data_IF_337891461655
#
_entry.id   IF_337891461655
#
_cell.length_a   1.000
_cell.length_b   1.000
_cell.length_c   1.000
_cell.angle_alpha   90.00
_cell.angle_beta   90.00
_cell.angle_gamma   90.00
#
_symmetry.space_group_name_H-M   'P 1'
#
loop_
_entity.id
_entity.type
_entity.pdbx_description
1 polymer ?
#
# COMPACT_ATOMS: atom_id res chain seq x y z
N UNK A 1 -10.37 -11.12 -14.45
CA UNK A 1 -11.19 -9.02 -14.26
C UNK A 1 -10.19 -9.44 -12.38
N UNK A 2 -9.24 -8.79 -12.61
CA UNK A 2 -7.96 -8.33 -11.26
C UNK A 2 -7.88 -7.06 -11.30
N UNK A 3 -8.57 -6.36 -10.12
CA UNK A 3 -8.07 -5.70 -8.86
C UNK A 3 -6.67 -6.08 -8.79
N UNK A 4 -6.01 -4.87 -7.75
CA UNK A 4 -4.57 -5.33 -7.08
C UNK A 4 -4.60 -6.47 -6.39
N UNK A 5 -5.77 -6.70 -5.73
CA UNK A 5 -5.72 -7.71 -4.71
C UNK A 5 -6.83 -8.70 -5.39
N UNK A 6 -7.12 -8.42 -6.76
CA UNK A 6 -7.89 -9.35 -7.60
C UNK A 6 -9.42 -9.92 -7.15
N UNK A 7 -9.86 -8.35 -5.91
CA UNK A 7 -11.10 -8.60 -5.06
C UNK A 7 -10.92 -9.91 -4.24
N UNK A 8 -9.80 -10.02 -4.04
CA UNK A 8 -9.43 -11.16 -3.02
C UNK A 8 -9.17 -10.33 -1.15
N UNK A 9 -10.21 -9.93 -0.36
CA UNK A 9 -10.02 -9.40 0.96
C UNK A 9 -8.81 -10.41 1.58
N UNK A 10 -8.64 -11.86 1.75
CA UNK A 10 -7.23 -12.35 2.10
C UNK A 10 -5.82 -11.95 1.74
N UNK A 11 -5.81 -11.54 0.36
CA UNK A 11 -4.87 -10.83 -0.15
C UNK A 11 -4.69 -9.45 0.15
N UNK A 12 -5.65 -8.68 0.27
CA UNK A 12 -5.75 -7.68 0.91
C UNK A 12 -5.33 -7.40 2.48
N UNK A 13 -5.47 -8.29 3.10
CA UNK A 13 -5.60 -8.51 4.94
C UNK A 13 -3.87 -8.37 5.06
N UNK A 14 -3.46 -9.37 3.90
CA UNK A 14 -2.10 -9.79 4.29
C UNK A 14 -1.06 -8.89 3.56
N UNK A 15 -1.36 -8.13 2.76
CA UNK A 15 -0.29 -7.37 2.02
C UNK A 15 0.09 -5.76 2.06
N UNK A 16 -1.26 -5.51 2.59
CA UNK A 16 -1.70 -4.03 3.39
C UNK A 16 -1.33 -4.24 5.06
N UNK A 17 -0.98 -3.14 5.25
CA UNK A 17 -0.69 -2.38 6.62
C UNK A 17 -2.02 -2.04 6.88
N UNK A 18 -2.67 -1.64 6.31
CA UNK A 18 -4.11 -0.66 6.48
C UNK A 18 -5.72 -2.41 6.78
N UNK A 19 -5.05 -2.82 5.69
CA UNK A 19 -5.92 -4.59 5.73
C UNK A 19 -5.91 -5.18 7.26
N UNK A 20 -4.71 -5.22 7.19
CA UNK A 20 -3.94 -5.82 8.86
C UNK A 20 -5.18 -5.33 9.62
N UNK A 21 -4.64 -3.59 9.63
CA UNK A 21 -5.22 -2.67 10.98
C UNK A 21 -6.61 -3.29 11.14
N UNK A 22 -7.32 -3.15 9.99
CA UNK A 22 -8.87 -3.51 9.58
C UNK A 22 -9.55 -4.37 10.38
N UNK A 23 -8.78 -5.55 9.99
CA UNK A 23 -8.85 -6.76 10.65
C UNK A 23 -8.64 -6.93 11.80
N UNK A 24 -7.45 -6.63 12.86
CA UNK A 24 -7.43 -6.09 13.94
C UNK A 24 -8.55 -5.48 14.77
N UNK A 25 -8.64 -4.42 14.31
CA UNK A 25 -10.09 -3.74 14.53
C UNK A 25 -11.33 -4.00 14.75
N UNK A 26 -11.54 -5.62 14.08
CA UNK A 26 -12.90 -6.46 13.62
C UNK A 26 -13.52 -5.57 12.99
N UNK A 27 -13.10 -4.50 11.99
CA UNK A 27 -13.74 -3.82 10.78
C UNK A 27 -13.50 -4.37 9.01
N UNK A 28 -14.44 -5.79 9.16
CA UNK A 28 -13.69 -6.50 8.34
C UNK A 28 -14.85 -6.15 6.84
N UNK A 29 -15.61 -5.38 7.59
CA UNK A 29 -16.50 -5.15 6.62
C UNK A 29 -16.25 -3.41 5.97
N UNK A 30 -15.50 -2.84 6.55
CA UNK A 30 -14.34 -1.86 5.81
C UNK A 30 -13.79 -2.31 4.80
N UNK A 31 -12.82 -3.64 5.11
CA UNK A 31 -11.77 -3.89 3.93
C UNK A 31 -12.49 -4.39 2.71
N UNK A 32 -13.48 -5.29 3.12
CA UNK A 32 -14.05 -5.42 2.18
C UNK A 32 -14.79 -4.24 0.76
N UNK A 33 -15.16 -3.38 1.49
CA UNK A 33 -15.60 -2.10 0.88
C UNK A 33 -14.20 -1.75 -0.04
N UNK A 34 -13.21 -1.85 0.72
CA UNK A 34 -11.87 -1.18 0.00
C UNK A 34 -11.57 -1.98 -1.17
N UNK A 35 -11.83 -3.53 -1.02
CA UNK A 35 -11.01 -4.49 -2.27
C UNK A 35 -12.25 -4.28 -3.04
N UNK A 36 -13.66 -3.94 -2.74
CA UNK A 36 -14.95 -3.98 -3.86
C UNK A 36 -14.42 -2.70 -4.82
N UNK A 37 -13.99 -1.54 -4.07
CA UNK A 37 -13.84 -0.17 -4.98
C UNK A 37 -12.61 -0.19 -5.81
N UNK A 38 -11.24 -0.57 -5.21
CA UNK A 38 -10.47 -1.09 -5.78
C UNK A 38 -10.90 -2.19 -6.84
N UNK A 39 -11.43 -3.16 -7.21
CA UNK A 39 -11.45 -4.01 -8.32
C UNK A 39 -12.28 -3.51 -9.20
N UNK A 40 -13.30 -2.55 -8.78
CA UNK A 40 -14.08 -1.51 -9.33
C UNK A 40 -13.83 -1.00 -10.47
N UNK A 41 -12.83 -0.13 -9.76
CA UNK A 41 -11.82 0.79 -10.87
C UNK A 41 -11.04 0.58 -11.41
N UNK A 42 -10.33 -0.97 -11.02
CA UNK A 42 -9.26 -1.44 -12.05
C UNK A 42 -9.97 -2.03 -13.41
N UNK A 43 -11.47 -2.30 -13.19
CA UNK A 43 -12.23 -2.89 -13.89
C UNK A 43 -12.49 -1.69 -15.02
N UNK A 44 -12.90 -0.37 -14.93
CA UNK A 44 -12.76 0.54 -15.30
C UNK A 44 -11.53 0.79 -16.39
N UNK A 45 -10.48 0.73 -15.79
CA UNK A 45 -9.20 0.69 -16.16
C UNK A 45 -9.21 -0.52 -17.50
N UNK A 46 -9.42 -1.33 -17.78
CA UNK A 46 -9.66 -2.55 -18.52
C UNK A 46 -8.55 -3.86 -17.55
N UNK A 47 -8.73 -3.39 -16.13
CA UNK A 47 -7.78 -4.37 -15.30
C UNK A 47 -6.40 -4.14 -15.31
N UNK A 48 -5.80 -4.91 -14.12
CA UNK A 48 -4.73 -4.86 -13.78
C UNK A 48 -3.75 -6.00 -14.86
N UNK A 49 -2.74 -5.41 -14.76
CA UNK A 49 -1.74 -6.47 -15.73
C UNK A 49 -0.44 -6.49 -15.14
N UNK A 50 0.57 -5.56 -15.13
CA UNK A 50 1.68 -5.83 -13.78
C UNK A 50 1.87 -4.65 -13.00
N UNK A 51 2.45 -4.46 -12.28
CA UNK A 51 3.38 -3.90 -11.57
C UNK A 51 4.52 -3.69 -11.49
N UNK A 52 5.40 -2.26 -12.08
CA UNK A 52 6.88 -2.22 -12.37
C UNK A 52 7.22 -1.47 -11.08
N UNK A 53 8.22 -2.00 -10.42
CA UNK A 53 8.97 -0.68 -9.40
C UNK A 53 10.28 -0.23 -9.67
N UNK A 54 9.96 1.31 -9.85
CA UNK A 54 10.83 1.88 -10.64
C UNK A 54 12.21 2.68 -9.80
N UNK A 55 12.12 3.21 -9.04
CA UNK A 55 12.73 3.00 -7.20
C UNK A 55 11.95 2.68 -6.02
N UNK A 56 13.23 2.50 -5.26
CA UNK A 56 12.73 2.19 -4.23
C UNK A 56 14.07 3.30 -2.89
N UNK A 57 13.13 4.45 -2.32
CA UNK A 57 13.98 4.84 -1.44
C UNK A 57 13.69 4.73 0.14
N UNK A 58 14.63 3.98 1.24
CA UNK A 58 14.21 3.67 2.32
C UNK A 58 13.93 5.26 2.96
N UNK A 59 12.98 4.92 3.78
CA UNK A 59 12.91 6.77 4.89
C UNK A 59 14.16 6.76 5.62
N UNK A 60 14.74 8.30 5.76
CA UNK A 60 15.53 7.79 7.09
C UNK A 60 15.11 8.23 8.11
N UNK A 61 15.32 7.11 8.72
CA UNK A 61 15.13 6.70 10.48
C UNK A 61 15.92 8.14 10.92
N UNK A 62 15.35 9.12 11.63
CA UNK A 62 15.50 10.36 12.45
C UNK A 62 15.99 9.65 13.65
N UNK A 63 17.18 9.09 13.62
CA UNK A 63 17.72 8.62 15.23
C UNK A 63 17.42 10.08 16.03
N UNK A 64 16.51 10.33 16.46
CA UNK A 64 16.72 11.85 17.63
C UNK A 64 17.44 11.24 18.70
N UNK A 65 18.89 11.91 18.81
CA UNK A 65 19.60 11.73 19.62
C UNK A 65 18.93 12.24 20.83
N UNK A 66 17.81 11.83 21.62
CA UNK A 66 17.55 12.04 22.90
C UNK A 66 18.85 11.15 23.82
N UNK A 67 19.84 12.13 24.25
CA UNK A 67 20.77 11.67 25.26
C UNK A 67 19.77 12.12 26.32
N UNK A 68 18.81 10.94 27.10
CA UNK A 68 18.74 10.90 28.34
C UNK A 68 17.63 10.16 28.89
N UNK A 69 18.12 9.19 29.60
CA UNK A 69 17.31 7.79 30.76
C UNK A 69 16.72 6.49 29.93
N UNK A 70 17.48 5.89 30.56
CA UNK A 70 17.24 4.01 30.81
C UNK A 70 16.03 3.85 30.60
N UNK A 71 16.10 2.21 30.56
CA UNK A 71 15.68 1.24 29.57
C UNK A 71 13.70 0.87 29.94
N UNK A 72 13.17 -0.28 28.88
CA UNK A 72 11.88 0.24 28.82
C UNK A 72 11.27 1.26 27.79
N UNK A 73 10.73 1.16 26.77
CA UNK A 73 10.53 0.40 25.79
C UNK A 73 11.34 0.18 24.50
N UNK A 74 11.56 -1.52 24.29
CA UNK A 74 12.49 -1.25 23.05
C UNK A 74 11.15 -1.29 21.43
N UNK A 75 10.69 0.29 21.37
CA UNK A 75 10.48 0.31 20.27
C UNK A 75 11.11 -0.16 19.23
N UNK A 76 10.87 -1.63 18.63
CA UNK A 76 11.56 -2.33 17.52
C UNK A 76 10.63 -0.61 16.47
N UNK A 77 11.51 0.10 15.88
CA UNK A 77 11.48 1.01 14.63
C UNK A 77 11.48 0.43 13.86
N UNK A 78 10.18 -0.05 12.83
CA UNK A 78 10.44 -0.85 11.71
C UNK A 78 10.56 0.03 10.54
N UNK A 79 11.37 -0.54 9.54
CA UNK A 79 12.03 0.52 8.61
C UNK A 79 10.69 0.88 7.93
N UNK A 80 11.05 1.94 7.22
CA UNK A 80 10.14 2.61 6.36
C UNK A 80 10.52 2.61 4.76
N UNK A 81 9.95 2.68 3.77
CA UNK A 81 10.68 2.71 2.21
C UNK A 81 8.89 3.50 1.80
N UNK A 82 9.84 4.63 0.52
CA UNK A 82 8.71 4.94 -0.31
C UNK A 82 9.23 4.26 -1.82
N UNK A 83 8.48 3.41 -2.46
CA UNK A 83 8.39 3.28 -3.92
C UNK A 83 7.55 3.76 -4.83
N UNK A 84 8.40 4.15 -5.54
CA UNK A 84 8.24 4.75 -7.14
C UNK A 84 7.73 3.57 -7.89
N UNK A 85 6.30 3.55 -7.92
CA UNK A 85 5.56 2.19 -9.05
C UNK A 85 5.07 3.18 -9.95
N UNK A 86 5.12 2.16 -11.35
CA UNK A 86 4.42 1.90 -12.51
C UNK A 86 3.47 1.00 -12.77
N UNK A 87 1.81 1.09 -12.90
CA UNK A 87 1.09 0.35 -12.34
C UNK A 87 0.56 0.14 -14.00
N UNK A 88 0.20 -1.01 -14.55
CA UNK A 88 -0.22 -1.22 -16.25
C UNK A 88 -1.49 -1.99 -16.06
N UNK A 89 -2.66 -0.87 -16.48
CA UNK A 89 -3.66 -1.23 -16.83
C UNK A 89 -3.83 -1.42 -18.43
N UNK A 90 -4.92 -1.78 -18.68
CA UNK A 90 -5.36 -2.63 -20.00
C UNK A 90 -5.02 -1.14 -20.63
N UNK A 91 -5.89 -0.35 -20.35
CA UNK A 91 -5.94 1.17 -21.37
C UNK A 91 -4.95 2.56 -20.81
N UNK A 92 -4.45 2.07 -19.98
CA UNK A 92 -3.88 3.16 -19.23
C UNK A 92 -2.51 2.75 -18.48
N UNK A 93 -1.29 3.71 -18.43
CA UNK A 93 -0.42 3.26 -16.90
C UNK A 93 -0.55 4.29 -15.90
N UNK A 94 -0.72 4.17 -15.30
CA UNK A 94 -0.82 5.47 -13.93
C UNK A 94 1.17 4.95 -13.08
N UNK A 95 1.45 6.47 -12.96
CA UNK A 95 2.76 6.06 -11.68
C UNK A 95 2.11 6.59 -10.41
N UNK A 96 2.62 5.78 -9.30
CA UNK A 96 2.43 6.01 -8.19
C UNK A 96 2.96 6.14 -7.25
N UNK A 97 3.26 6.32 -6.16
CA UNK A 97 4.29 6.13 -5.30
C UNK A 97 3.59 5.33 -3.82
N UNK A 98 4.06 4.57 -3.39
CA UNK A 98 3.98 3.03 -2.58
C UNK A 98 4.05 3.32 -1.13
N UNK A 99 4.05 4.17 -0.08
CA UNK A 99 4.35 4.02 1.18
C UNK A 99 4.55 2.37 1.53
N UNK A 100 5.56 1.73 2.19
CA UNK A 100 6.02 0.50 2.36
C UNK A 100 6.93 0.50 3.82
N UNK A 101 6.32 -0.85 4.33
CA UNK A 101 6.49 -1.00 5.87
C UNK A 101 7.52 -2.26 6.15
N UNK A 102 8.43 -2.52 6.98
CA UNK A 102 9.02 -3.87 6.86
C UNK A 102 8.45 -4.47 8.15
N UNK A 103 7.68 -5.00 7.92
CA UNK A 103 6.71 -5.83 9.10
C UNK A 103 7.43 -7.31 9.69
N UNK A 104 8.42 -7.59 9.01
CA UNK A 104 9.17 -9.12 9.25
C UNK A 104 10.05 -9.25 8.67
N UNK A 105 11.45 -8.65 9.28
CA UNK A 105 13.10 -9.24 8.62
C UNK A 105 13.04 -9.34 6.90
N UNK A 106 12.37 -8.17 6.34
CA UNK A 106 12.72 -8.14 4.61
C UNK A 106 11.32 -8.39 3.99
N UNK A 107 10.16 -8.72 5.22
CA UNK A 107 8.89 -8.38 4.20
C UNK A 107 8.18 -6.95 4.19
N UNK A 108 8.64 -6.46 2.71
CA UNK A 108 7.81 -5.22 2.68
C UNK A 108 6.45 -5.70 2.45
N UNK A 109 5.85 -4.92 3.23
CA UNK A 109 4.31 -5.03 2.84
C UNK A 109 3.64 -3.08 2.69
N UNK A 110 2.69 -2.73 2.17
CA UNK A 110 2.27 -1.42 1.32
C UNK A 110 1.63 -1.12 2.40
N UNK A 111 2.07 0.39 3.67
CA UNK A 111 1.95 1.21 4.02
C UNK A 111 1.08 2.65 4.16
N UNK A 112 0.65 1.95 2.97
CA UNK A 112 -0.50 3.60 2.60
C UNK A 112 -1.90 3.24 2.63
N UNK A 113 -3.08 3.82 2.38
CA UNK A 113 -4.39 3.26 2.10
C UNK A 113 -3.97 3.89 0.56
N UNK A 114 -4.00 2.65 -0.53
CA UNK A 114 -3.72 3.07 -1.53
C UNK A 114 -4.88 3.46 -2.32
N UNK A 115 -5.10 4.68 -2.24
CA UNK A 115 -6.34 5.59 -3.39
C UNK A 115 -5.56 5.88 -4.47
N UNK A 116 -5.45 4.85 -5.27
CA UNK A 116 -5.47 5.33 -6.85
C UNK A 116 -6.93 6.30 -6.90
N UNK A 117 -7.50 6.61 -6.87
CA UNK A 117 -8.84 7.11 -6.82
C UNK A 117 -8.42 8.89 -7.55
N UNK A 118 -7.42 9.42 -7.40
CA UNK A 118 -7.31 10.89 -7.31
C UNK A 118 -6.40 10.72 -8.75
N UNK A 119 -5.49 9.79 -8.67
CA UNK A 119 -4.65 9.56 -9.92
C UNK A 119 -4.93 9.04 -10.81
N UNK A 120 -6.05 8.01 -10.79
CA UNK A 120 -7.19 7.36 -11.87
C UNK A 120 -7.97 8.68 -12.39
N UNK A 121 -8.44 9.28 -11.54
CA UNK A 121 -9.40 10.61 -11.70
C UNK A 121 -8.92 12.21 -12.79
N UNK A 122 -7.91 11.88 -12.49
CA UNK A 122 -6.90 13.35 -13.29
C UNK A 122 -6.67 13.05 -14.33
N UNK A 123 -6.34 11.46 -14.70
CA UNK A 123 -5.87 11.31 -16.00
C UNK A 123 -7.05 10.59 -16.83
N UNK A 124 -8.30 10.33 -15.95
CA UNK A 124 -9.66 10.15 -16.98
C UNK A 124 -10.31 11.50 -17.57
N UNK A 125 -10.28 12.24 -17.08
CA UNK A 125 -10.79 13.42 -17.12
C UNK A 125 -10.16 14.47 -18.56
N UNK A 126 -8.99 13.87 -19.38
CA UNK A 126 -8.26 14.24 -20.25
C UNK A 126 -8.42 13.03 -21.28
#
# INVERSE_FOLDING_TARGET
MQGLFGGDLDKYLHYSSYGFALQSMGNANLANLFVAAESTRAKMLGGYKRVEILHITPDEIETQDSKAQKPQDSSSIMPTATALVKIHFDKVVVESQLHLVNYEQNRWIINSQLSLADTISSQLQH
#
